data_IF_711106290263
#
_entry.id   IF_711106290263
#
_cell.length_a   1.000
_cell.length_b   1.000
_cell.length_c   1.000
_cell.angle_alpha   90.00
_cell.angle_beta   90.00
_cell.angle_gamma   90.00
#
_symmetry.space_group_name_H-M   'P 1'
#
loop_
_entity.id
_entity.type
_entity.pdbx_description
1 polymer ?
#
# COMPACT_ATOMS: atom_id res chain seq x y z
N UNK A 1 26.35 -25.47 -14.43
CA UNK A 1 25.19 -24.98 -13.25
C UNK A 1 23.89 -25.34 -14.23
N UNK A 2 22.89 -25.80 -13.67
CA UNK A 2 21.33 -26.04 -14.31
C UNK A 2 20.92 -24.12 -15.05
N UNK A 3 20.77 -24.59 -16.37
CA UNK A 3 20.52 -23.23 -17.01
C UNK A 3 19.47 -22.27 -16.36
N UNK A 4 19.47 -20.96 -16.40
CA UNK A 4 18.96 -20.11 -15.74
C UNK A 4 17.54 -20.18 -17.02
N UNK A 5 16.35 -20.18 -16.33
CA UNK A 5 15.27 -20.00 -17.28
C UNK A 5 14.82 -18.71 -17.08
N UNK A 6 14.61 -18.21 -18.10
CA UNK A 6 14.19 -17.02 -18.24
C UNK A 6 12.34 -17.02 -18.75
N UNK A 7 11.57 -16.53 -17.72
CA UNK A 7 10.11 -16.60 -17.57
C UNK A 7 9.80 -14.82 -17.77
N UNK A 8 8.74 -15.05 -18.90
CA UNK A 8 7.95 -13.17 -19.12
C UNK A 8 6.65 -13.25 -18.72
N UNK A 9 6.41 -12.60 -17.82
CA UNK A 9 4.92 -12.29 -17.49
C UNK A 9 4.14 -11.33 -17.84
N UNK A 10 3.11 -11.18 -18.78
CA UNK A 10 2.35 -10.03 -19.25
C UNK A 10 2.42 -9.14 -18.14
N UNK A 11 2.06 -7.81 -18.04
CA UNK A 11 1.69 -7.25 -17.74
C UNK A 11 0.15 -6.73 -18.23
N UNK A 12 -0.66 -6.42 -17.37
CA UNK A 12 -2.09 -6.56 -17.70
C UNK A 12 -2.47 -4.86 -17.52
N UNK A 13 -3.67 -4.40 -18.42
CA UNK A 13 -4.27 -3.44 -18.70
C UNK A 13 -5.16 -3.49 -19.16
N UNK A 14 -6.04 -2.32 -18.73
CA UNK A 14 -7.32 -2.50 -19.07
C UNK A 14 -7.67 -1.20 -20.51
N UNK A 15 -6.88 -0.40 -20.34
CA UNK A 15 -6.74 0.89 -21.83
C UNK A 15 -5.38 1.18 -22.16
N UNK A 16 -5.06 -0.13 -22.76
CA UNK A 16 -3.52 0.44 -23.45
C UNK A 16 -3.44 1.04 -24.16
N UNK A 17 -4.55 1.61 -25.26
CA UNK A 17 -4.26 2.49 -26.16
C UNK A 17 -3.85 3.91 -25.54
N UNK A 18 -4.45 3.98 -24.75
CA UNK A 18 -4.64 5.37 -23.58
C UNK A 18 -3.61 5.22 -22.82
N UNK A 19 -2.85 4.41 -22.27
CA UNK A 19 -1.72 4.55 -21.10
C UNK A 19 -0.60 4.36 -22.08
N UNK A 20 -0.61 3.76 -23.08
CA UNK A 20 0.70 3.57 -24.06
C UNK A 20 0.73 3.36 -25.29
N UNK A 21 0.15 4.55 -25.67
CA UNK A 21 -0.28 4.32 -27.70
C UNK A 21 1.19 4.11 -28.49
N UNK A 22 1.06 3.65 -29.34
CA UNK A 22 1.44 2.65 -29.99
C UNK A 22 2.67 1.77 -29.16
N UNK A 23 2.23 1.31 -28.08
CA UNK A 23 2.74 0.27 -27.67
C UNK A 23 2.21 -1.56 -28.00
N UNK A 24 2.81 -2.52 -28.72
CA UNK A 24 1.89 -3.55 -28.58
C UNK A 24 1.94 -4.17 -27.21
N UNK A 25 0.39 -4.82 -26.73
CA UNK A 25 1.07 -6.15 -25.53
C UNK A 25 2.23 -6.55 -24.59
N UNK A 26 2.28 -7.47 -26.40
CA UNK A 26 3.43 -8.70 -26.00
C UNK A 26 5.51 -7.71 -25.61
N UNK A 27 4.86 -6.84 -25.59
CA UNK A 27 6.14 -6.00 -25.33
C UNK A 27 6.19 -5.12 -23.97
N UNK A 28 4.80 -5.46 -23.41
CA UNK A 28 4.68 -5.23 -21.71
C UNK A 28 4.49 -6.57 -20.75
N UNK A 29 6.05 -7.17 -20.85
CA UNK A 29 6.29 -8.08 -19.80
C UNK A 29 6.90 -7.73 -18.75
N UNK A 30 6.86 -8.42 -17.94
CA UNK A 30 8.29 -8.55 -16.64
C UNK A 30 9.09 -9.95 -16.46
N UNK A 31 10.17 -9.90 -17.13
CA UNK A 31 10.96 -11.02 -16.98
C UNK A 31 11.57 -11.32 -15.97
N UNK A 32 11.90 -12.96 -15.91
CA UNK A 32 12.73 -13.12 -14.54
C UNK A 32 13.35 -14.16 -14.62
N UNK A 33 14.57 -14.32 -13.76
CA UNK A 33 15.54 -15.43 -14.21
C UNK A 33 14.57 -16.38 -13.27
N UNK A 34 14.27 -17.95 -13.22
CA UNK A 34 14.43 -18.67 -12.38
C UNK A 34 15.36 -19.37 -12.16
N UNK A 35 15.89 -19.62 -10.86
CA UNK A 35 16.94 -20.40 -10.39
C UNK A 35 16.94 -20.94 -9.19
N UNK A 36 17.76 -22.10 -8.99
CA UNK A 36 17.24 -22.83 -8.04
C UNK A 36 18.27 -22.16 -6.76
N UNK A 37 17.00 -22.06 -5.50
CA UNK A 37 17.74 -20.88 -4.19
C UNK A 37 18.79 -22.19 -3.61
N UNK A 38 20.03 -21.37 -3.46
CA UNK A 38 20.84 -22.17 -2.68
C UNK A 38 21.15 -21.41 -0.70
N UNK A 39 21.13 -22.39 0.07
CA UNK A 39 21.52 -21.61 1.32
C UNK A 39 22.96 -20.89 1.38
N UNK A 40 23.36 -20.48 2.69
CA UNK A 40 24.50 -19.99 3.19
C UNK A 40 25.99 -20.67 2.71
N UNK A 41 25.82 -21.79 2.88
CA UNK A 41 26.80 -22.55 2.36
C UNK A 41 27.16 -22.71 0.45
N UNK A 42 26.11 -22.30 0.12
CA UNK A 42 25.84 -22.47 -2.09
C UNK A 42 24.92 -23.85 -1.58
N UNK A 43 24.46 -24.23 -0.69
CA UNK A 43 23.72 -25.93 -1.23
C UNK A 43 22.53 -25.57 -2.01
N UNK A 44 21.87 -26.42 -2.54
CA UNK A 44 20.76 -26.01 -3.29
C UNK A 44 19.48 -25.95 -2.39
N UNK A 45 18.43 -25.40 -2.47
CA UNK A 45 16.95 -25.78 -1.16
C UNK A 45 16.46 -26.38 -1.93
N UNK A 46 15.06 -26.48 -1.46
CA UNK A 46 13.55 -27.53 -2.51
C UNK A 46 12.86 -25.91 -2.55
N UNK A 47 13.49 -24.92 -2.45
CA UNK A 47 12.93 -23.78 -3.56
C UNK A 47 13.53 -23.43 -4.51
N UNK A 48 13.04 -22.48 -5.55
CA UNK A 48 13.17 -21.59 -6.42
C UNK A 48 13.49 -20.19 -6.36
N UNK A 49 14.06 -19.32 -6.64
CA UNK A 49 14.02 -17.99 -7.07
C UNK A 49 13.73 -17.11 -7.63
N UNK A 50 13.08 -16.54 -7.79
CA UNK A 50 12.14 -15.86 -9.24
C UNK A 50 12.87 -14.27 -9.23
N UNK A 51 13.64 -14.09 -9.58
CA UNK A 51 14.74 -12.53 -9.71
C UNK A 51 14.29 -12.11 -10.97
N UNK A 52 13.94 -10.83 -10.66
CA UNK A 52 13.39 -9.89 -11.78
C UNK A 52 15.05 -9.32 -12.60
N UNK A 53 14.46 -9.35 -13.94
CA UNK A 53 15.66 -9.20 -14.58
C UNK A 53 15.38 -7.49 -15.02
N UNK A 54 15.84 -6.59 -14.34
CA UNK A 54 15.77 -5.41 -13.66
C UNK A 54 17.13 -4.77 -13.52
N UNK A 55 17.35 -4.28 -14.34
CA UNK A 55 18.42 -3.08 -13.49
C UNK A 55 18.21 -1.31 -13.03
N UNK A 56 18.25 -1.51 -11.36
CA UNK A 56 17.84 -0.62 -10.87
C UNK A 56 19.00 0.75 -10.91
N UNK A 57 19.94 0.45 -11.90
CA UNK A 57 20.84 1.74 -12.16
C UNK A 57 19.95 2.38 -13.89
N UNK A 58 19.13 1.47 -14.43
CA UNK A 58 18.31 2.37 -15.15
C UNK A 58 17.24 3.63 -14.94
N UNK A 59 16.99 3.62 -13.28
CA UNK A 59 16.36 4.40 -12.77
C UNK A 59 17.04 5.54 -11.72
N UNK A 60 16.11 6.53 -11.55
CA UNK A 60 16.29 7.09 -10.56
C UNK A 60 15.59 7.30 -9.62
N UNK A 61 15.56 7.23 -8.25
CA UNK A 61 14.58 7.17 -6.94
C UNK A 61 14.80 8.82 -6.26
N UNK A 62 13.66 9.57 -6.03
CA UNK A 62 13.59 10.54 -5.06
C UNK A 62 12.70 10.36 -3.86
N UNK A 63 13.05 10.49 -2.85
CA UNK A 63 11.81 10.24 -1.49
C UNK A 63 12.04 11.60 -1.42
N UNK A 64 10.22 11.58 -1.11
CA UNK A 64 10.06 12.97 -0.57
C UNK A 64 8.73 12.63 0.57
N UNK A 65 9.00 13.94 1.09
CA UNK A 65 7.85 14.15 2.31
C UNK A 65 6.47 15.05 1.24
N UNK A 66 5.61 14.04 1.16
CA UNK A 66 4.05 14.79 0.20
C UNK A 66 3.40 15.43 0.86
N UNK A 67 3.24 15.04 2.32
CA UNK A 67 2.68 16.33 3.28
C UNK A 67 2.65 15.67 4.72
N UNK A 68 2.64 16.74 5.27
CA UNK A 68 2.59 16.78 7.01
C UNK A 68 1.48 17.18 7.66
N UNK A 69 1.13 16.78 8.49
CA UNK A 69 0.02 16.93 9.01
C UNK A 69 0.27 17.20 11.11
N UNK A 70 -0.04 17.97 11.40
CA UNK A 70 0.27 18.68 12.50
C UNK A 70 -0.96 19.23 13.70
N UNK A 71 -0.99 19.34 15.01
CA UNK A 71 -2.10 20.09 15.86
C UNK A 71 -1.78 21.36 15.79
N UNK A 72 -3.24 21.66 16.14
CA UNK A 72 -3.88 23.19 16.19
C UNK A 72 -4.53 23.49 17.31
N UNK A 73 -4.48 24.12 18.07
CA UNK A 73 -5.36 24.42 19.56
C UNK A 73 -5.92 25.32 19.47
N UNK A 74 -7.37 25.99 19.58
CA UNK A 74 -7.69 27.13 19.65
C UNK A 74 -8.66 27.68 21.06
N UNK A 75 -8.20 28.58 21.43
CA UNK A 75 -8.25 29.15 23.00
C UNK A 75 -10.34 28.78 22.80
N UNK A 76 -11.04 29.12 21.88
CA UNK A 76 -12.41 28.99 21.64
C UNK A 76 -12.35 27.90 20.90
N UNK A 77 -14.09 27.93 21.11
CA UNK A 77 -14.54 27.25 19.88
C UNK A 77 -14.34 27.07 18.36
N UNK A 78 -13.93 27.41 17.40
CA UNK A 78 -14.11 27.76 16.47
C UNK A 78 -14.15 26.75 15.04
N UNK A 79 -14.99 27.22 14.22
CA UNK A 79 -14.56 25.78 13.08
C UNK A 79 -13.48 25.88 11.71
N UNK A 80 -13.06 24.41 11.62
CA UNK A 80 -12.08 24.26 10.61
C UNK A 80 -11.63 25.06 9.49
N UNK A 81 -12.71 25.49 8.96
CA UNK A 81 -12.97 26.61 7.67
C UNK A 81 -12.37 27.88 8.08
N UNK A 82 -12.72 28.55 9.36
CA UNK A 82 -11.67 29.69 9.72
C UNK A 82 -10.70 29.62 9.90
N UNK A 83 -9.66 28.64 10.81
CA UNK A 83 -8.66 28.26 10.77
C UNK A 83 -8.06 28.24 9.73
N UNK A 84 -8.80 27.66 8.44
CA UNK A 84 -8.34 27.27 7.27
C UNK A 84 -7.91 28.90 6.60
N UNK A 85 -9.25 29.44 6.54
CA UNK A 85 -9.17 31.04 5.58
C UNK A 85 -8.18 31.99 6.44
N UNK A 86 -8.11 31.35 7.61
CA UNK A 86 -6.93 32.74 8.55
C UNK A 86 -5.37 32.43 7.88
N UNK A 87 -5.76 30.90 7.88
CA UNK A 87 -4.00 30.74 7.43
C UNK A 87 -3.82 30.89 5.85
N UNK A 88 -4.89 30.38 4.95
CA UNK A 88 -4.83 30.98 3.74
C UNK A 88 -4.17 32.43 3.65
N UNK A 89 -5.21 33.41 4.35
CA UNK A 89 -4.75 34.83 4.34
C UNK A 89 -3.63 35.42 4.73
N UNK A 90 -2.88 34.53 5.66
CA UNK A 90 -1.85 34.88 6.39
C UNK A 90 -0.63 34.77 5.72
N UNK A 91 -0.46 33.69 4.61
CA UNK A 91 0.55 32.76 4.14
C UNK A 91 0.36 33.43 2.62
N UNK A 92 -0.83 34.06 2.19
CA UNK A 92 -0.69 34.67 0.76
C UNK A 92 -0.42 36.11 1.15
N UNK A 93 -0.27 36.45 2.28
CA UNK A 93 0.22 38.09 2.54
C UNK A 93 1.80 37.80 2.87
N UNK A 94 2.44 36.47 2.81
CA UNK A 94 3.60 36.45 3.14
C UNK A 94 4.35 36.26 1.85
N UNK A 95 3.56 36.08 0.38
CA UNK A 95 4.03 35.27 -0.44
C UNK A 95 4.11 33.93 -0.85
N UNK A 96 3.21 33.39 -0.23
CA UNK A 96 3.29 31.72 -0.27
C UNK A 96 1.91 31.43 -1.34
N UNK A 97 2.37 30.34 -1.74
CA UNK A 97 0.74 30.34 -2.32
C UNK A 97 1.18 28.18 -1.84
N UNK A 98 0.16 28.42 -0.60
CA UNK A 98 -0.10 27.24 -0.14
C UNK A 98 -1.02 26.30 -0.47
N UNK A 99 -0.30 25.06 -0.34
CA UNK A 99 -1.71 23.75 -0.60
C UNK A 99 -1.87 23.43 1.16
N UNK A 100 -2.87 23.56 1.73
CA UNK A 100 -3.30 23.67 2.93
C UNK A 100 -5.03 22.64 3.06
N UNK A 101 -4.87 21.92 3.81
CA UNK A 101 -6.07 21.43 4.72
C UNK A 101 -6.37 21.33 6.14
N UNK A 102 -7.34 21.54 6.65
CA UNK A 102 -7.70 22.48 8.30
C UNK A 102 -8.71 21.19 8.29
N UNK A 103 -8.80 20.31 9.37
CA UNK A 103 -9.89 19.22 10.01
C UNK A 103 -10.02 19.35 11.56
N UNK A 104 -11.28 18.46 12.20
CA UNK A 104 -10.87 18.54 13.31
C UNK A 104 -10.86 17.18 13.80
N UNK A 105 -10.77 16.64 14.94
CA UNK A 105 -10.26 15.83 15.84
C UNK A 105 -10.58 14.24 14.85
N UNK A 106 -11.63 13.94 15.02
CA UNK A 106 -12.55 12.93 13.81
C UNK A 106 -12.29 13.62 12.56
N UNK A 107 -11.12 11.90 11.99
CA UNK A 107 -11.15 12.19 9.96
C UNK A 107 -12.44 11.54 9.71
N UNK A 108 -13.57 12.39 8.96
CA UNK A 108 -14.42 12.42 8.34
C UNK A 108 -14.35 10.76 7.06
N UNK A 109 -14.60 9.80 7.20
CA UNK A 109 -14.72 8.21 6.91
C UNK A 109 -14.76 8.06 5.26
N UNK A 110 -15.18 9.27 4.86
CA UNK A 110 -15.55 9.06 3.37
C UNK A 110 -14.39 10.22 2.37
N UNK A 111 -13.65 11.02 2.60
CA UNK A 111 -13.09 11.69 1.55
C UNK A 111 -11.39 12.00 1.70
N UNK A 112 -10.91 12.22 2.95
CA UNK A 112 -9.75 13.29 3.54
C UNK A 112 -9.60 14.48 3.41
N UNK A 113 -10.66 14.97 2.75
CA UNK A 113 -11.08 16.11 2.68
C UNK A 113 -12.21 16.41 3.80
N UNK A 114 -12.76 17.20 4.91
CA UNK A 114 -13.83 17.54 5.36
C UNK A 114 -15.56 17.84 4.72
N UNK A 115 -15.72 16.42 4.41
CA UNK A 115 -17.11 17.21 3.99
C UNK A 115 -17.79 18.16 4.94
N UNK A 116 -17.73 19.18 4.63
CA UNK A 116 -18.19 20.16 5.79
C UNK A 116 -17.56 20.84 6.66
N UNK A 117 -17.65 22.06 7.40
CA UNK A 117 -16.53 22.43 8.51
C UNK A 117 -16.95 21.16 9.58
N UNK A 118 -15.94 21.32 10.53
CA UNK A 118 -16.10 20.85 11.85
C UNK A 118 -15.54 21.85 12.81
N UNK A 119 -16.53 21.68 13.44
CA UNK A 119 -16.58 22.49 14.74
C UNK A 119 -15.51 21.95 16.13
N UNK A 120 -14.76 22.72 16.82
CA UNK A 120 -14.15 21.84 18.09
C UNK A 120 -13.02 23.17 18.40
N UNK A 121 -12.00 22.67 19.28
CA UNK A 121 -11.16 23.36 19.30
C UNK A 121 -9.54 22.63 19.02
N UNK A 122 -9.74 21.42 18.81
CA UNK A 122 -8.42 20.67 18.09
C UNK A 122 -8.69 20.55 16.65
N UNK A 123 -7.33 21.27 15.95
CA UNK A 123 -7.58 21.07 14.42
C UNK A 123 -6.10 20.19 14.50
N UNK A 124 -6.12 19.38 13.15
CA UNK A 124 -4.79 19.27 12.00
C UNK A 124 -4.86 20.30 11.43
N UNK A 125 -3.45 20.57 10.82
CA UNK A 125 -3.24 20.94 9.78
C UNK A 125 -2.23 20.55 9.10
N UNK A 126 -2.69 20.38 7.69
CA UNK A 126 -2.08 19.65 6.68
C UNK A 126 -1.53 20.55 5.95
N UNK A 127 -0.07 20.68 5.36
CA UNK A 127 0.56 21.13 4.31
C UNK A 127 1.34 20.07 3.48
N UNK A 128 0.88 20.19 2.16
CA UNK A 128 1.33 19.31 0.71
C UNK A 128 2.18 20.39 0.37
N UNK A 129 3.63 19.34 0.30
CA UNK A 129 5.23 19.49 -0.31
C UNK A 129 5.80 20.77 1.20
N UNK A 130 5.81 20.22 2.36
CA UNK A 130 6.13 20.56 3.03
C UNK A 130 7.94 21.70 3.26
N UNK A 131 7.95 22.55 3.30
CA UNK A 131 9.42 22.98 3.18
C UNK A 131 9.74 23.47 4.47
N UNK A 132 10.49 23.87 5.65
CA UNK A 132 11.16 24.44 6.57
C UNK A 132 10.72 25.76 6.36
N UNK A 133 10.84 26.27 5.71
CA UNK A 133 10.37 27.97 5.66
C UNK A 133 8.60 27.91 4.97
N UNK A 134 8.06 27.30 4.95
CA UNK A 134 6.46 27.24 5.23
C UNK A 134 6.04 26.66 6.25
N UNK A 135 6.58 25.48 6.64
CA UNK A 135 6.38 24.75 8.20
C UNK A 135 6.72 26.39 9.06
N UNK A 136 7.44 26.97 9.27
CA UNK A 136 7.37 28.09 9.96
C UNK A 136 6.71 29.33 9.64
N UNK A 137 6.38 29.54 8.49
CA UNK A 137 5.77 30.60 8.07
C UNK A 137 4.20 30.37 8.51
N UNK A 138 3.58 29.03 8.85
CA UNK A 138 2.81 28.72 8.95
C UNK A 138 2.43 28.70 10.49
N UNK A 139 3.41 28.45 11.09
CA UNK A 139 3.48 28.13 12.83
C UNK A 139 2.91 29.81 12.78
N UNK A 140 3.91 30.82 12.72
CA UNK A 140 3.98 31.89 13.17
C UNK A 140 2.36 32.48 12.73
N UNK A 141 1.85 32.54 11.57
CA UNK A 141 0.59 32.76 11.23
C UNK A 141 -0.67 32.29 12.35
N UNK A 142 -0.26 31.15 12.42
CA UNK A 142 -1.04 30.80 13.97
C UNK A 142 -0.53 31.54 15.14
N UNK A 143 0.15 31.86 15.37
CA UNK A 143 0.64 32.61 16.67
C UNK A 143 0.33 33.81 16.53
N UNK A 144 -0.16 34.37 15.72
CA UNK A 144 -0.07 36.05 15.55
C UNK A 144 -1.59 36.48 15.58
N UNK A 145 -2.32 35.34 15.99
CA UNK A 145 -3.76 36.04 16.26
C UNK A 145 -4.01 36.10 17.23
N UNK A 146 -3.03 35.84 18.22
CA UNK A 146 -3.82 35.80 19.73
C UNK A 146 -4.66 34.05 20.48
N UNK A 147 -5.68 33.89 19.23
CA UNK A 147 -6.62 32.97 19.42
C UNK A 147 -6.03 31.34 19.40
N UNK A 148 -5.22 31.33 18.31
CA UNK A 148 -4.67 30.20 18.30
C UNK A 148 -3.35 29.23 18.86
N UNK A 149 -3.38 28.48 19.95
CA UNK A 149 -2.46 28.15 20.53
C UNK A 149 -1.46 26.84 19.80
N UNK A 150 -0.46 27.16 19.17
CA UNK A 150 0.08 25.77 18.92
C UNK A 150 1.12 26.12 19.52
N UNK A 151 1.63 24.41 20.05
CA UNK A 151 2.66 24.42 20.83
C UNK A 151 4.32 24.61 20.22
N UNK A 152 4.52 25.68 20.28
CA UNK A 152 5.67 26.18 19.30
C UNK A 152 7.09 25.44 19.90
N UNK A 153 7.23 24.77 21.13
CA UNK A 153 8.38 24.27 21.20
C UNK A 153 7.90 22.53 20.71
N UNK A 154 7.19 22.22 20.79
CA UNK A 154 7.49 20.92 20.46
C UNK A 154 5.45 20.57 18.98
N UNK A 155 5.61 21.32 18.17
CA UNK A 155 4.57 20.91 17.35
C UNK A 155 4.41 19.96 16.66
N UNK A 156 2.77 19.21 17.51
CA UNK A 156 2.92 17.56 17.30
C UNK A 156 2.20 17.17 16.18
N UNK A 157 3.21 16.11 15.65
CA UNK A 157 2.61 15.83 13.99
C UNK A 157 1.73 14.97 14.38
N UNK A 158 0.61 14.85 13.58
CA UNK A 158 -0.40 14.07 13.82
C UNK A 158 -0.82 12.94 12.72
N UNK A 159 0.54 13.48 11.31
CA UNK A 159 0.07 12.25 10.32
C UNK A 159 1.48 13.20 9.53
N UNK A 160 1.90 11.83 8.87
CA UNK A 160 3.06 12.41 8.03
C UNK A 160 2.96 11.39 6.13
N UNK A 161 3.01 12.00 4.81
CA UNK A 161 3.10 10.82 4.23
C UNK A 161 4.45 11.06 3.09
N UNK A 162 5.30 9.78 2.93
CA UNK A 162 6.39 10.04 2.47
C UNK A 162 6.37 9.42 1.42
N UNK A 163 6.39 9.72 0.17
CA UNK A 163 6.67 9.19 -1.36
C UNK A 163 7.94 8.88 -2.36
N UNK A 164 8.49 7.70 -2.59
CA UNK A 164 9.45 7.91 -3.38
C UNK A 164 8.92 7.17 -4.53
N UNK A 165 9.58 8.15 -5.22
CA UNK A 165 9.50 8.34 -6.85
C UNK A 165 10.44 7.58 -7.56
N UNK A 166 10.27 6.51 -8.84
CA UNK A 166 10.72 6.41 -9.52
C UNK A 166 10.46 6.63 -11.07
N UNK A 167 12.07 7.31 -11.69
CA UNK A 167 12.06 7.95 -12.63
C UNK A 167 13.01 7.22 -13.68
N UNK A 168 12.41 6.35 -15.35
CA UNK A 168 13.29 5.54 -15.98
C UNK A 168 14.25 6.82 -15.72
N UNK A 169 15.50 6.52 -15.98
CA UNK A 169 17.03 7.17 -16.40
C UNK A 169 18.16 6.08 -16.57
N UNK A 170 18.09 5.69 -17.99
CA UNK A 170 18.43 5.51 -18.96
C UNK A 170 19.77 6.06 -19.43
N UNK A 171 21.00 5.87 -19.49
CA UNK A 171 21.95 6.74 -20.16
C UNK A 171 21.87 6.52 -21.96
N UNK A 172 21.69 7.77 -22.44
CA UNK A 172 22.21 7.76 -23.74
C UNK A 172 20.50 8.26 -24.44
N UNK A 173 20.60 8.62 -25.70
CA UNK A 173 18.78 9.01 -26.65
C UNK A 173 17.87 7.83 -26.02
N UNK A 174 17.07 8.56 -24.97
CA UNK A 174 15.60 7.60 -24.76
C UNK A 174 14.80 8.41 -25.75
N UNK A 175 13.75 7.15 -25.86
CA UNK A 175 12.63 7.74 -26.56
C UNK A 175 11.15 7.81 -25.62
N UNK A 176 10.09 8.68 -25.77
CA UNK A 176 8.85 8.65 -25.35
C UNK A 176 8.32 7.22 -25.29
N UNK A 177 8.65 6.18 -25.88
CA UNK A 177 8.21 5.04 -25.88
C UNK A 177 8.76 4.07 -24.87
N UNK A 178 10.15 4.30 -25.09
CA UNK A 178 10.79 3.81 -24.33
C UNK A 178 10.54 4.06 -22.52
N UNK A 179 10.83 5.18 -22.12
CA UNK A 179 10.46 5.66 -20.85
C UNK A 179 9.14 5.43 -20.61
N UNK A 180 8.10 5.08 -21.80
CA UNK A 180 6.85 4.72 -20.98
C UNK A 180 6.68 2.79 -20.82
N UNK A 181 7.59 2.57 -21.19
CA UNK A 181 7.76 0.99 -20.88
C UNK A 181 8.73 0.53 -19.84
N UNK A 182 9.37 1.45 -19.89
CA UNK A 182 10.61 1.18 -18.53
C UNK A 182 9.69 1.63 -17.13
N UNK A 183 8.55 2.75 -17.13
CA UNK A 183 7.94 3.17 -15.93
C UNK A 183 6.86 2.20 -15.95
N UNK A 184 6.05 1.86 -17.18
CA UNK A 184 4.82 0.66 -16.93
C UNK A 184 5.48 -0.69 -16.18
N UNK A 185 6.74 -1.08 -16.30
CA UNK A 185 7.03 -1.81 -16.19
C UNK A 185 7.50 -1.75 -14.99
N UNK A 186 8.04 -0.62 -14.27
CA UNK A 186 8.48 -0.20 -12.79
C UNK A 186 7.32 -0.41 -11.70
N UNK A 187 6.11 0.17 -12.61
CA UNK A 187 4.71 0.38 -11.70
C UNK A 187 4.35 -1.09 -11.29
N UNK A 188 4.72 -2.30 -12.35
CA UNK A 188 3.88 -3.63 -12.14
C UNK A 188 4.90 -3.95 -11.35
N UNK A 189 6.41 -4.04 -11.41
CA UNK A 189 7.46 -4.79 -10.50
C UNK A 189 7.42 -4.15 -8.87
N UNK A 190 6.91 -3.14 -8.54
CA UNK A 190 6.51 -2.53 -7.66
C UNK A 190 5.41 -3.28 -6.89
N UNK A 191 4.41 -3.28 -7.48
CA UNK A 191 2.90 -4.10 -7.43
C UNK A 191 3.16 -5.66 -7.13
N UNK A 192 4.22 -6.21 -7.66
CA UNK A 192 4.56 -8.00 -7.86
C UNK A 192 5.62 -8.01 -6.52
N UNK A 193 6.21 -7.20 -6.03
CA UNK A 193 7.37 -7.14 -5.36
C UNK A 193 7.13 -6.50 -3.81
N UNK A 194 6.63 -5.56 -3.46
CA UNK A 194 5.86 -5.08 -2.55
C UNK A 194 4.97 -6.22 -1.74
N UNK A 195 6.06 -6.17 -0.31
CA UNK A 195 5.91 -7.29 0.84
C UNK A 195 4.76 -6.37 1.98
N UNK A 196 4.17 -6.27 2.19
CA UNK A 196 3.46 -5.83 3.84
C UNK A 196 3.42 -6.80 4.29
N UNK A 197 3.56 -6.38 5.65
CA UNK A 197 3.32 -6.95 7.23
C UNK A 197 1.86 -7.96 6.82
N UNK A 198 2.19 -9.30 7.21
CA UNK A 198 0.78 -10.37 7.65
C UNK A 198 -0.08 -9.64 8.43
N UNK A 199 0.13 -8.48 8.88
CA UNK A 199 -0.85 -7.92 9.83
C UNK A 199 -1.81 -7.37 8.59
N UNK A 200 -1.86 -6.55 7.70
CA UNK A 200 -2.53 -5.81 6.48
C UNK A 200 -3.74 -7.26 5.85
N UNK A 201 -3.34 -8.22 6.56
CA UNK A 201 -4.29 -9.53 5.54
C UNK A 201 -5.51 -9.78 6.67
N UNK A 202 -5.08 -9.55 8.15
CA UNK A 202 -6.21 -9.72 8.97
C UNK A 202 -7.61 -9.14 8.84
N UNK A 203 -7.64 -7.90 8.80
CA UNK A 203 -8.52 -7.52 8.56
C UNK A 203 -9.44 -6.75 7.15
N UNK A 204 -9.92 -7.04 6.52
CA UNK A 204 -10.65 -7.11 5.44
C UNK A 204 -10.32 -5.50 4.49
N UNK A 205 -10.47 -4.40 5.31
CA UNK A 205 -10.69 -3.03 4.96
C UNK A 205 -8.87 -2.87 4.47
N UNK A 206 -7.88 -3.60 5.69
CA UNK A 206 -6.92 -3.50 5.25
C UNK A 206 -5.64 -4.20 4.12
N UNK A 207 -6.51 -5.30 3.63
CA UNK A 207 -6.31 -6.26 2.86
C UNK A 207 -5.71 -5.14 1.17
N UNK A 208 -4.64 -6.00 0.80
CA UNK A 208 -4.18 -5.31 -0.88
C UNK A 208 -5.76 -5.02 -1.91
N UNK A 209 -5.88 -4.23 -2.37
CA UNK A 209 -6.86 -3.88 -3.30
C UNK A 209 -6.51 -2.77 -4.59
N UNK A 210 -7.13 -2.91 -5.22
CA UNK A 210 -6.51 -1.70 -6.59
C UNK A 210 -8.09 -0.55 -6.67
N UNK A 211 -7.98 0.14 -7.19
CA UNK A 211 -8.79 1.21 -7.79
C UNK A 211 -8.30 1.16 -9.33
N UNK A 212 -9.39 1.23 -9.94
CA UNK A 212 -9.29 1.45 -11.63
C UNK A 212 -9.88 2.41 -12.00
N UNK A 213 -10.27 2.94 -13.37
CA UNK A 213 -11.44 4.21 -13.73
C UNK A 213 -12.49 3.78 -13.60
N UNK A 214 -13.15 2.72 -13.09
CA UNK A 214 -14.40 2.78 -12.42
C UNK A 214 -14.73 3.23 -11.10
N UNK A 215 -13.75 3.39 -10.39
CA UNK A 215 -13.24 4.34 -9.04
C UNK A 215 -13.95 3.21 -7.85
N UNK A 216 -14.06 1.94 -8.06
CA UNK A 216 -14.64 0.28 -7.07
C UNK A 216 -13.33 -0.40 -6.89
N UNK A 217 -13.04 -0.52 -5.46
CA UNK A 217 -11.80 -0.86 -5.08
C UNK A 217 -12.34 -2.31 -5.10
N UNK A 218 -11.19 -2.93 -5.85
CA UNK A 218 -11.08 -5.01 -5.83
C UNK A 218 -10.19 -5.75 -5.06
N UNK A 219 -10.02 -6.41 -4.58
CA UNK A 219 -8.90 -6.97 -3.89
C UNK A 219 -7.94 -7.90 -4.73
N UNK A 220 -6.74 -7.85 -4.87
CA UNK A 220 -6.01 -8.94 -4.99
C UNK A 220 -6.32 -10.54 -5.25
N UNK A 221 -6.65 -10.54 -3.45
CA UNK A 221 -7.40 -11.91 -3.33
C UNK A 221 -8.88 -11.50 -3.29
N UNK A 222 -9.93 -12.41 -3.75
CA UNK A 222 -11.29 -12.55 -3.62
C UNK A 222 -11.41 -12.93 -2.21
N UNK A 223 -11.80 -12.50 -1.43
CA UNK A 223 -12.71 -13.07 0.17
C UNK A 223 -13.55 -14.48 -0.80
N UNK A 224 -14.32 -15.16 -0.16
CA UNK A 224 -15.33 -15.88 0.14
C UNK A 224 -16.37 -14.98 -0.75
N UNK A 225 -17.50 -15.43 -1.77
CA UNK A 225 -18.22 -15.07 -2.26
C UNK A 225 -19.31 -14.92 -1.78
N UNK A 226 -20.22 -13.58 -1.61
CA UNK A 226 -21.64 -13.33 -1.46
C UNK A 226 -22.55 -14.35 -1.66
N UNK A 227 -22.73 -15.63 -0.97
CA UNK A 227 -23.92 -16.23 -1.25
C UNK A 227 -24.87 -15.41 -0.72
N UNK A 228 -26.40 -15.32 -2.01
CA UNK A 228 -27.00 -14.32 -2.50
C UNK A 228 -27.82 -13.74 -0.81
N UNK A 229 -27.89 -12.96 -0.08
CA UNK A 229 -28.43 -12.53 1.11
C UNK A 229 -27.94 -13.35 2.04
N UNK A 230 -26.82 -12.46 2.95
CA UNK A 230 -26.73 -12.96 4.52
C UNK A 230 -25.85 -12.19 5.44
N UNK A 231 -26.62 -11.60 6.49
CA UNK A 231 -25.76 -10.47 7.62
C UNK A 231 -24.56 -11.29 7.94
N UNK A 232 -24.35 -13.04 7.56
CA UNK A 232 -23.21 -13.75 8.03
C UNK A 232 -21.95 -13.18 7.13
N UNK A 233 -22.15 -13.20 5.72
CA UNK A 233 -21.09 -12.36 4.95
C UNK A 233 -20.57 -11.05 5.50
N UNK A 234 -21.81 -9.71 5.64
CA UNK A 234 -21.12 -8.71 6.59
C UNK A 234 -20.60 -9.08 8.26
N UNK A 235 -20.59 -9.86 8.79
CA UNK A 235 -20.06 -10.11 9.95
C UNK A 235 -19.32 -10.88 9.75
N UNK A 236 -18.10 -11.58 8.56
CA UNK A 236 -17.46 -12.13 8.20
C UNK A 236 -16.68 -10.74 7.84
N UNK A 237 -16.79 -10.37 6.92
CA UNK A 237 -16.28 -8.52 7.15
C UNK A 237 -15.95 -8.10 7.89
N UNK A 238 -16.33 -8.27 8.97
CA UNK A 238 -16.83 -6.73 10.18
C UNK A 238 -15.80 -7.87 11.39
N UNK A 239 -15.24 -9.07 11.38
CA UNK A 239 -14.40 -9.50 11.99
C UNK A 239 -12.91 -10.45 11.66
N UNK A 240 -12.02 -10.37 11.92
CA UNK A 240 -10.76 -11.00 11.81
C UNK A 240 -10.87 -12.55 11.21
N UNK A 241 -11.84 -12.43 9.77
CA UNK A 241 -11.95 -14.19 9.41
C UNK A 241 -10.45 -14.21 8.43
N UNK A 242 -9.54 -14.33 9.38
CA UNK A 242 -8.00 -14.94 8.68
C UNK A 242 -8.25 -16.46 7.80
N UNK A 243 -8.85 -17.58 8.76
CA UNK A 243 -8.69 -18.85 8.05
C UNK A 243 -9.74 -18.92 6.94
N UNK A 244 -11.01 -17.93 6.78
CA UNK A 244 -11.87 -17.81 5.44
C UNK A 244 -10.88 -16.84 4.92
N UNK A 245 -10.39 -16.42 4.59
CA UNK A 245 -9.28 -15.49 3.55
C UNK A 245 -7.99 -16.87 3.36
N UNK A 246 -7.53 -17.28 4.31
CA UNK A 246 -6.59 -18.64 4.00
C UNK A 246 -7.38 -19.78 2.77
N UNK A 247 -8.14 -19.94 3.38
CA UNK A 247 -9.11 -20.87 2.11
C UNK A 247 -9.77 -19.99 0.69
N UNK A 248 -9.65 -19.09 0.72
CA UNK A 248 -9.40 -18.24 -0.23
C UNK A 248 -8.09 -18.07 -1.17
N UNK A 249 -7.35 -18.05 -0.51
CA UNK A 249 -5.94 -17.94 -0.95
C UNK A 249 -5.12 -18.82 -1.53
N UNK A 250 -5.81 -20.29 -1.00
CA UNK A 250 -5.26 -21.71 -1.12
C UNK A 250 -5.96 -21.88 -2.81
N UNK A 251 -6.80 -21.11 -3.12
CA UNK A 251 -7.20 -21.13 -4.83
C UNK A 251 -6.49 -20.23 -5.28
N UNK A 252 -6.04 -20.90 -6.79
CA UNK A 252 -5.16 -19.80 -8.05
C UNK A 252 -6.76 -18.91 -8.22
N UNK A 253 -7.83 -19.31 -8.80
CA UNK A 253 -8.96 -18.85 -9.57
C UNK A 253 -9.19 -17.66 -8.44
N UNK A 254 -8.94 -17.34 -7.45
CA UNK A 254 -9.21 -15.95 -6.22
C UNK A 254 -8.29 -15.53 -6.50
N UNK A 255 -7.02 -15.26 -6.73
CA UNK A 255 -5.98 -14.07 -7.40
C UNK A 255 -6.52 -13.88 -8.58
N UNK A 256 -6.02 -12.32 -8.89
CA UNK A 256 -6.10 -11.33 -9.67
C UNK A 256 -5.31 -10.50 -9.18
N UNK A 257 -4.48 -9.96 -10.94
CA UNK A 257 -3.44 -8.91 -11.13
C UNK A 257 -4.41 -7.48 -11.29
N UNK A 258 -3.59 -6.67 -10.13
CA UNK A 258 -4.36 -4.94 -10.68
C UNK A 258 -3.65 -4.83 -12.53
N UNK A 259 -4.81 -3.83 -12.88
CA UNK A 259 -4.23 -3.34 -14.19
C UNK A 259 -2.98 -1.91 -13.72
N UNK A 260 -2.08 -2.11 -14.78
CA UNK A 260 -0.68 -1.41 -14.73
C UNK A 260 -1.37 0.11 -14.65
N UNK A 261 -2.18 1.07 -14.84
CA UNK A 261 -2.47 2.03 -14.84
C UNK A 261 -3.58 2.20 -13.55
N UNK A 262 -3.87 0.65 -12.43
CA UNK A 262 -4.59 1.22 -11.67
C UNK A 262 -3.71 1.48 -10.37
N UNK A 263 -4.35 2.49 -9.36
CA UNK A 263 -3.58 2.39 -8.09
C UNK A 263 -3.75 1.12 -6.97
N UNK A 264 -2.64 0.42 -6.53
CA UNK A 264 -2.73 -0.17 -5.20
C UNK A 264 -2.79 0.15 -4.25
N UNK A 265 -3.65 0.09 -2.76
CA UNK A 265 -3.65 0.27 -1.54
C UNK A 265 -3.56 -0.92 -0.61
N UNK A 266 -2.56 -0.81 0.22
CA UNK A 266 -2.78 -1.47 1.69
C UNK A 266 -2.77 -0.45 2.41
N UNK A 267 -4.03 -1.44 3.42
CA UNK A 267 -4.47 -0.39 4.39
C UNK A 267 -5.16 0.21 4.32
N UNK A 268 -6.22 0.15 5.56
CA UNK A 268 -6.98 1.51 5.66
C UNK A 268 -7.46 2.19 5.30
N UNK A 269 -8.60 2.91 4.45
CA UNK A 269 -8.50 4.56 4.42
C UNK A 269 -8.55 5.33 5.90
N UNK A 270 -7.51 6.19 5.84
CA UNK A 270 -7.56 7.08 7.03
C UNK A 270 -7.02 5.95 8.39
N UNK A 271 -7.00 4.76 7.91
CA UNK A 271 -5.95 3.98 8.82
C UNK A 271 -4.84 4.43 9.50
N UNK A 272 -4.09 3.97 10.81
CA UNK A 272 -2.84 4.80 11.12
C UNK A 272 -2.11 4.28 10.23
N UNK A 273 -1.99 3.36 9.48
CA UNK A 273 -0.95 3.42 8.23
C UNK A 273 -1.55 3.08 7.03
N UNK A 274 -0.78 3.44 5.82
CA UNK A 274 -1.87 2.92 4.30
C UNK A 274 -0.90 2.95 3.30
N UNK A 275 -0.43 2.17 2.66
CA UNK A 275 0.44 2.21 1.43
C UNK A 275 -0.53 3.16 0.21
N UNK A 276 0.10 3.28 -1.16
CA UNK A 276 -0.48 3.59 -2.46
C UNK A 276 0.80 3.67 -3.46
N UNK A 277 0.48 2.59 -3.97
CA UNK A 277 1.69 2.11 -5.43
C UNK A 277 0.35 2.32 -6.04
N UNK A 278 1.07 3.07 -7.30
CA UNK A 278 0.62 4.32 -8.57
C UNK A 278 1.63 4.57 -9.71
N UNK A 279 0.77 3.93 -10.91
CA UNK A 279 1.37 4.99 -12.20
C UNK A 279 1.02 6.44 -12.25
N UNK A 280 2.14 7.43 -11.89
CA UNK A 280 1.99 8.86 -11.79
C UNK A 280 2.11 9.65 -12.83
N UNK A 281 1.34 9.59 -13.78
CA UNK A 281 0.56 10.19 -15.30
C UNK A 281 0.24 11.38 -15.04
N UNK A 282 -0.13 12.16 -13.72
CA UNK A 282 -1.05 13.04 -13.89
C UNK A 282 -0.71 13.69 -12.23
N UNK A 283 -1.11 15.27 -12.34
CA UNK A 283 -1.02 15.83 -10.95
C UNK A 283 -2.44 17.18 -11.05
N UNK A 284 -2.51 17.93 -9.96
CA UNK A 284 -3.13 18.68 -9.76
C UNK A 284 -4.91 18.54 -10.18
N UNK A 285 -5.54 18.03 -9.58
CA UNK A 285 -6.86 17.32 -9.63
C UNK A 285 -7.77 18.65 -9.18
N UNK A 286 -8.70 18.66 -10.13
CA UNK A 286 -9.47 19.57 -9.96
C UNK A 286 -11.27 18.98 -10.53
N UNK A 287 -11.48 18.19 -9.37
CA UNK A 287 -13.04 17.10 -9.65
C UNK A 287 -12.38 16.12 -10.88
N UNK A 288 -13.59 16.22 -12.23
CA UNK A 288 -12.73 15.20 -12.85
C UNK A 288 -11.72 15.72 -13.48
N UNK A 289 -11.28 16.90 -13.77
CA UNK A 289 -10.22 17.00 -14.16
C UNK A 289 -8.63 16.59 -13.56
N UNK A 290 -7.70 15.97 -14.23
CA UNK A 290 -6.47 16.02 -13.90
C UNK A 290 -5.51 16.43 -15.06
N UNK A 291 -4.68 17.12 -14.78
CA UNK A 291 -3.61 17.59 -15.69
C UNK A 291 -2.00 16.69 -15.89
N UNK A 292 -2.52 15.85 -17.12
CA UNK A 292 -1.71 15.24 -17.81
C UNK A 292 -0.17 15.36 -17.43
N UNK A 293 1.39 14.68 -16.85
CA UNK A 293 2.42 15.37 -16.71
C UNK A 293 3.24 15.37 -17.98
N UNK A 294 3.92 15.98 -18.49
CA UNK A 294 4.78 15.86 -19.42
C UNK A 294 6.02 14.69 -19.21
N UNK A 295 5.93 14.10 -20.06
CA UNK A 295 6.65 12.10 -20.30
C UNK A 295 7.82 12.15 -19.42
N UNK A 296 8.84 13.42 -19.21
CA UNK A 296 9.88 13.30 -18.60
C UNK A 296 9.75 13.36 -16.61
N UNK A 297 8.50 13.78 -16.59
CA UNK A 297 7.78 13.61 -15.26
C UNK A 297 6.75 12.49 -14.97
N UNK A 298 6.59 11.99 -15.73
CA UNK A 298 5.80 10.51 -15.35
C UNK A 298 6.40 9.28 -14.88
N UNK A 299 6.13 9.18 -13.58
CA UNK A 299 7.19 8.37 -12.97
C UNK A 299 5.89 7.22 -12.13
N UNK A 300 6.76 6.09 -11.78
CA UNK A 300 6.05 4.97 -10.47
C UNK A 300 6.62 5.61 -9.27
N UNK A 301 5.34 5.24 -8.81
CA UNK A 301 5.68 6.29 -7.44
C UNK A 301 4.53 4.88 -6.14
N UNK A 302 5.40 5.17 -5.18
CA UNK A 302 5.01 4.47 -4.36
C UNK A 302 4.72 5.42 -2.48
N UNK A 303 3.52 5.55 -1.85
CA UNK A 303 3.30 6.32 -0.67
C UNK A 303 3.46 5.59 0.21
N UNK A 304 3.78 6.09 1.31
CA UNK A 304 3.73 5.44 2.88
C UNK A 304 2.87 6.75 3.70
N UNK A 305 1.46 6.36 3.97
CA UNK A 305 0.83 7.79 4.83
C UNK A 305 0.95 6.76 6.37
N UNK A 306 0.91 7.61 7.55
CA UNK A 306 1.24 7.38 8.61
C UNK A 306 0.34 8.36 9.45
N UNK A 307 -0.74 7.95 10.02
CA UNK A 307 -1.88 8.75 10.66
C UNK A 307 -1.67 8.49 12.29
N UNK A 308 -1.90 9.43 13.30
CA UNK A 308 -2.76 9.74 14.11
C UNK A 308 -4.40 9.09 14.07
N UNK A 309 -4.46 7.90 14.88
CA UNK A 309 -5.99 7.31 14.80
C UNK A 309 -7.13 8.45 15.60
N UNK A 310 -8.21 8.23 15.26
CA UNK A 310 -9.40 8.77 16.23
C UNK A 310 -9.60 8.74 17.38
N UNK A 311 -8.70 7.90 18.09
CA UNK A 311 -9.15 7.46 19.87
C UNK A 311 -8.20 7.98 20.38
N UNK A 312 -7.27 8.39 19.33
CA UNK A 312 -5.79 8.72 20.15
C UNK A 312 -4.88 10.13 20.82
N UNK A 313 -6.10 11.42 20.44
CA UNK A 313 -5.91 12.86 20.37
C UNK A 313 -6.02 13.12 21.63
N UNK A 314 -6.47 12.42 22.97
CA UNK A 314 -6.51 12.82 24.20
C UNK A 314 -5.10 11.64 24.79
N UNK A 315 -4.88 11.12 24.28
CA UNK A 315 -3.75 10.08 25.12
C UNK A 315 -2.22 10.36 24.12
N UNK A 316 -1.10 10.49 24.98
CA UNK A 316 0.12 10.97 24.50
C UNK A 316 0.85 9.37 24.43
N UNK A 317 0.85 7.98 24.40
CA UNK A 317 1.29 6.76 24.68
C UNK A 317 1.62 6.54 23.61
N UNK A 318 0.45 6.59 22.25
CA UNK A 318 0.53 5.31 20.77
C UNK A 318 0.20 6.22 19.41
N UNK A 319 0.56 7.19 19.10
CA UNK A 319 0.92 7.29 17.81
C UNK A 319 1.66 6.98 16.77
N UNK A 320 1.53 6.92 15.22
CA UNK A 320 2.49 5.79 14.40
C UNK A 320 3.53 7.40 14.19
N UNK A 321 3.40 8.22 13.79
CA UNK A 321 4.44 9.17 13.42
C UNK A 321 4.97 9.10 14.73
N UNK A 322 5.04 9.31 16.04
CA UNK A 322 6.01 9.39 17.65
C UNK A 322 6.89 7.74 17.87
N UNK A 323 5.61 6.80 17.77
CA UNK A 323 6.41 5.65 17.61
C UNK A 323 7.34 5.28 16.54
N UNK A 324 7.59 6.04 15.79
CA UNK A 324 9.42 6.02 14.42
C UNK A 324 9.84 7.24 15.09
N UNK A 325 9.34 7.90 15.65
CA UNK A 325 10.44 9.15 16.31
C UNK A 325 9.99 10.58 15.63
N UNK A 326 8.33 10.92 14.92
CA UNK A 326 8.31 12.07 14.82
C UNK A 326 7.27 12.32 15.75
N UNK A 327 7.30 12.40 16.70
CA UNK A 327 6.63 13.24 17.42
C UNK A 327 6.33 14.52 17.34
N UNK A 328 7.17 15.60 16.68
CA UNK A 328 7.20 17.16 17.11
C UNK A 328 7.30 17.12 15.01
N UNK A 329 7.29 18.34 14.77
CA UNK A 329 7.59 18.92 13.03
C UNK A 329 9.17 19.40 13.38
N UNK A 330 9.48 19.35 14.36
CA UNK A 330 11.05 19.86 14.39
C UNK A 330 11.75 18.43 14.49
N UNK A 331 11.35 17.46 14.80
CA UNK A 331 12.26 16.08 14.89
C UNK A 331 12.31 15.72 13.28
N UNK A 332 11.69 16.11 12.49
CA UNK A 332 12.20 15.91 10.48
C UNK A 332 13.36 16.56 10.72
N UNK A 333 13.83 17.19 10.82
CA UNK A 333 15.18 18.05 10.80
C UNK A 333 16.09 17.00 11.03
N UNK A 334 16.09 15.58 12.09
CA UNK A 334 17.30 15.02 12.55
C UNK A 334 16.71 13.27 12.21
N UNK A 335 15.07 13.44 11.42
CA UNK A 335 14.77 12.13 11.66
C UNK A 335 15.56 11.40 9.85
N UNK A 336 16.01 9.82 10.60
CA UNK A 336 16.83 9.43 9.99
C UNK A 336 15.47 8.38 8.74
N UNK A 337 15.28 8.75 8.22
CA UNK A 337 13.93 8.65 6.94
C UNK A 337 14.24 6.99 6.39
N UNK A 338 15.85 6.43 6.60
CA UNK A 338 16.41 5.16 6.04
C UNK A 338 15.61 4.04 7.35
N UNK A 339 15.21 4.44 8.36
CA UNK A 339 14.53 3.68 9.30
C UNK A 339 13.27 3.34 8.49
N UNK A 340 12.36 4.10 7.46
CA UNK A 340 11.20 3.56 6.93
C UNK A 340 11.31 2.70 5.84
N UNK A 341 12.63 2.31 5.46
CA UNK A 341 13.01 1.19 5.11
C UNK A 341 12.43 -0.11 5.16
N UNK A 342 12.30 -0.65 6.56
CA UNK A 342 12.44 -2.03 6.75
C UNK A 342 10.90 -2.08 7.72
N UNK A 343 10.17 -0.62 7.75
CA UNK A 343 8.88 -0.41 7.96
C UNK A 343 8.05 -0.91 7.08
N UNK A 344 8.77 0.12 6.26
CA UNK A 344 7.41 0.69 4.93
C UNK A 344 7.34 0.33 3.65
N UNK A 345 9.14 0.09 2.98
CA UNK A 345 9.15 -0.02 1.84
C UNK A 345 10.06 -1.33 1.57
N UNK A 346 9.25 -2.28 2.21
CA UNK A 346 10.02 -3.92 1.87
C UNK A 346 9.28 -4.37 0.48
N UNK A 347 10.26 -5.05 -0.30
CA UNK A 347 9.98 -5.49 -1.29
C UNK A 347 10.76 -6.69 -1.38
N UNK A 348 10.36 -8.08 -2.16
CA UNK A 348 10.93 -8.97 -1.70
C UNK A 348 11.37 -10.47 -2.86
N UNK A 349 12.53 -10.93 -3.17
CA UNK A 349 12.21 -11.82 -4.21
C UNK A 349 11.40 -12.68 -3.83
N UNK A 350 10.64 -12.97 -4.58
CA UNK A 350 9.46 -14.23 -3.80
C UNK A 350 10.75 -16.02 -4.75
N UNK A 351 10.27 -16.27 -3.67
CA UNK A 351 10.52 -17.77 -3.70
C UNK A 351 8.95 -18.87 -4.06
N UNK A 352 9.59 -19.55 -4.82
CA UNK A 352 8.48 -20.55 -5.08
C UNK A 352 9.09 -22.35 -4.80
N UNK A 353 7.93 -23.25 -4.09
CA UNK A 353 8.47 -24.77 -3.84
C UNK A 353 9.11 -25.28 -5.20
N UNK A 354 9.58 -26.58 -5.16
CA UNK A 354 9.93 -27.66 -6.37
C UNK A 354 8.46 -28.32 -6.29
N UNK A 355 8.01 -28.92 -7.24
CA UNK A 355 7.32 -29.46 -8.24
C UNK A 355 7.65 -31.01 -7.35
N UNK A 356 6.46 -31.33 -7.33
CA UNK A 356 6.16 -32.66 -6.44
C UNK A 356 6.78 -33.92 -7.62
N UNK A 357 6.21 -33.48 -9.04
CA UNK A 357 6.34 -34.27 -9.69
C UNK A 357 8.05 -34.21 -10.32
N UNK A 358 9.04 -32.97 -10.35
CA UNK A 358 10.12 -32.84 -10.82
C UNK A 358 10.57 -32.25 -9.52
N UNK A 359 11.28 -32.66 -8.66
CA UNK A 359 12.20 -31.76 -7.68
C UNK A 359 12.99 -30.85 -8.47
N UNK A 360 13.45 -30.81 -9.61
CA UNK A 360 14.55 -29.90 -10.82
C UNK A 360 13.59 -28.67 -11.23
N UNK A 361 12.40 -28.83 -11.01
CA UNK A 361 11.54 -27.69 -11.75
C UNK A 361 10.78 -26.85 -10.54
N UNK A 362 10.16 -26.00 -11.06
CA UNK A 362 9.67 -24.78 -9.74
C UNK A 362 7.87 -25.66 -9.90
N UNK A 363 7.43 -24.86 -8.69
CA UNK A 363 5.71 -24.92 -8.49
C UNK A 363 5.00 -24.59 -9.44
N UNK A 364 4.67 -24.37 -10.76
CA UNK A 364 3.71 -23.94 -11.52
C UNK A 364 2.69 -23.67 -10.91
N UNK A 365 2.06 -23.47 -10.21
CA UNK A 365 0.98 -23.26 -9.49
C UNK A 365 1.30 -21.63 -8.69
N UNK A 366 2.57 -21.96 -8.06
CA UNK A 366 3.20 -21.06 -7.10
C UNK A 366 3.57 -19.90 -8.10
N UNK A 367 4.25 -20.38 -8.95
CA UNK A 367 4.35 -19.19 -10.51
C UNK A 367 3.37 -18.65 -10.74
N UNK A 368 2.30 -19.10 -11.18
CA UNK A 368 1.35 -18.51 -11.75
C UNK A 368 0.35 -17.70 -10.39
N UNK A 369 -0.42 -17.97 -9.54
CA UNK A 369 0.03 -17.23 -8.12
C UNK A 369 0.86 -16.15 -8.65
N UNK A 370 2.13 -16.02 -8.06
CA UNK A 370 3.42 -14.92 -8.44
C UNK A 370 3.06 -14.05 -9.33
N UNK A 371 2.40 -14.64 -10.11
CA UNK A 371 2.17 -13.98 -12.08
C UNK A 371 1.29 -12.96 -12.04
N UNK A 372 0.43 -13.79 -11.36
CA UNK A 372 -0.85 -13.03 -11.16
C UNK A 372 -1.46 -11.88 -9.92
N UNK A 373 -0.80 -12.36 -8.48
CA UNK A 373 -1.05 -11.43 -7.51
C UNK A 373 0.02 -11.28 -6.72
N UNK A 374 1.57 -11.37 -7.16
CA UNK A 374 2.75 -10.43 -6.58
C UNK A 374 2.78 -11.84 -5.28
N UNK A 375 3.83 -11.03 -4.75
CA UNK A 375 4.75 -11.68 -3.52
C UNK A 375 3.18 -11.63 -2.64
N UNK A 376 2.20 -10.77 -2.23
CA UNK A 376 1.45 -10.52 -1.39
C UNK A 376 0.42 -12.32 -1.41
N UNK A 377 0.35 -12.22 -2.66
CA UNK A 377 -0.62 -13.65 -2.94
C UNK A 377 -0.09 -14.87 -2.81
N UNK A 378 1.16 -14.50 -3.28
CA UNK A 378 1.81 -16.34 -3.15
C UNK A 378 1.86 -16.12 -1.78
N UNK A 379 2.74 -15.33 -0.53
CA UNK A 379 2.61 -15.15 0.91
C UNK A 379 1.25 -16.35 1.05
N UNK A 380 -0.15 -15.82 1.08
CA UNK A 380 -1.12 -15.82 1.57
C UNK A 380 -1.48 -17.82 0.95
N UNK A 381 -1.10 -17.20 -0.76
CA UNK A 381 -1.02 -18.70 -0.70
C UNK A 381 -0.18 -20.10 -0.06
N UNK A 382 1.00 -19.50 -0.04
CA UNK A 382 1.78 -20.61 0.65
C UNK A 382 1.79 -20.83 2.33
N UNK A 383 0.94 -19.92 3.25
CA UNK A 383 0.64 -19.80 4.24
C UNK A 383 -0.88 -20.59 4.35
N UNK A 384 -1.75 -21.04 3.39
CA UNK A 384 -2.54 -21.81 3.21
C UNK A 384 -2.04 -23.12 3.45
N UNK A 385 -1.30 -23.37 2.35
CA UNK A 385 -1.00 -24.52 2.33
C UNK A 385 -0.11 -25.34 3.05
N UNK A 386 0.51 -24.45 4.17
CA UNK A 386 1.45 -25.12 5.54
C UNK A 386 0.05 -25.58 6.00
N UNK A 387 -0.57 -24.42 6.66
CA UNK A 387 -1.69 -24.82 7.36
C UNK A 387 -2.61 -25.97 6.93
N UNK A 388 -2.85 -26.35 5.74
CA UNK A 388 -3.61 -27.08 5.05
C UNK A 388 -2.56 -29.04 5.47
N UNK A 389 -1.58 -28.66 5.37
CA UNK A 389 0.00 -30.08 5.64
C UNK A 389 -0.61 -30.03 6.91
N UNK A 390 -0.14 -29.15 7.92
CA UNK A 390 -0.21 -29.16 9.26
C UNK A 390 -1.34 -29.76 9.80
N UNK A 391 -2.70 -29.70 9.20
CA UNK A 391 -3.44 -30.17 9.40
C UNK A 391 -4.20 -31.66 9.42
N UNK A 392 -3.65 -31.76 8.11
CA UNK A 392 -3.53 -32.64 7.80
C UNK A 392 -2.56 -34.41 8.31
N UNK A 393 -1.54 -34.10 8.32
CA UNK A 393 -0.57 -33.98 9.32
C UNK A 393 -0.90 -34.65 10.47
N UNK A 394 -1.72 -33.74 11.61
CA UNK A 394 -2.09 -33.96 13.20
C UNK A 394 -3.65 -34.90 12.38
N UNK A 395 -4.18 -35.22 11.64
CA UNK A 395 -5.21 -36.09 10.85
C UNK A 395 -4.77 -37.63 11.07
N UNK A 396 -4.36 -38.30 11.50
CA UNK A 396 -3.63 -39.94 11.31
C UNK A 396 -5.13 -40.73 10.81
N UNK A 397 -4.97 -41.37 9.43
CA UNK A 397 -6.39 -42.14 9.04
C UNK A 397 -6.70 -43.05 10.20
N UNK A 398 -8.33 -41.92 10.49
CA UNK A 398 -9.40 -42.80 11.20
C UNK A 398 -10.50 -41.79 10.76
N UNK A 399 -11.62 -42.53 10.11
CA UNK A 399 -12.72 -42.22 9.19
C UNK A 399 -13.69 -41.28 10.45
N UNK A 400 -13.52 -40.49 10.80
CA UNK A 400 -14.89 -39.94 12.18
C UNK A 400 -15.74 -39.60 11.19
N UNK A 401 -16.62 -39.88 10.50
CA UNK A 401 -17.58 -39.31 9.89
C UNK A 401 -18.23 -38.53 11.42
N UNK A 402 -18.14 -37.08 10.82
CA UNK A 402 -19.13 -36.29 12.06
C UNK A 402 -20.16 -35.51 10.81
N UNK A 403 -21.58 -36.31 11.63
CA UNK A 403 -22.64 -35.46 11.20
C UNK A 403 -22.85 -34.54 11.66
N UNK A 404 -22.75 -33.38 11.29
CA UNK A 404 -22.85 -31.52 11.65
C UNK A 404 -24.13 -31.45 12.42
N UNK A 405 -24.42 -32.18 13.28
CA UNK A 405 -25.89 -32.02 14.41
C UNK A 405 -25.44 -32.85 15.66
N UNK A 406 -24.23 -32.66 16.10
CA UNK A 406 -24.52 -32.74 18.01
C UNK A 406 -25.13 -33.34 18.46
N UNK A 407 -25.55 -34.59 18.00
CA UNK A 407 -25.47 -36.02 18.92
C UNK A 407 -25.38 -37.50 18.28
N UNK A 408 -24.05 -37.81 18.79
CA UNK A 408 -23.26 -39.38 19.13
C UNK A 408 -23.96 -39.87 19.55
N UNK A 409 -24.34 -41.34 18.50
CA UNK A 409 -24.53 -42.13 19.57
C UNK A 409 -23.56 -43.56 19.00
N UNK A 410 -23.12 -43.93 20.32
CA UNK A 410 -22.33 -45.20 19.55
C UNK A 410 -23.15 -46.71 19.45
N UNK A 411 -22.76 -46.83 18.75
CA UNK A 411 -23.55 -48.09 18.19
C UNK A 411 -22.28 -49.16 18.72
N UNK A 412 -21.75 -50.00 19.40
CA UNK A 412 -20.75 -50.84 19.36
C UNK A 412 -21.50 -52.21 18.56
N UNK A 413 -21.18 -52.52 17.74
CA UNK A 413 -21.12 -54.33 17.58
C UNK A 413 -19.98 -55.20 17.90
N UNK A 414 -20.59 -55.75 18.39
CA UNK A 414 -20.48 -57.18 19.14
C UNK A 414 -19.65 -58.34 17.98
#
# INVERSE_FOLDING_TARGET
MPPTQIRSFPIRSTDIATTASGIVPDELCLDYEISKQTNTKGEPTERFELRPTLDLGDYRFRAEVDWVEFEARTVETTQSRHVHALLQKALVAMGFSPKIWVGGQVRSRKSGAPKGSTTGRIFWVRLQDPTPKLVRAVIAALMSTGKIEVDTETPRVTGIEVAVDVYPNKAGEITDRELTIMRLKMSEYLCKHFAPSDLFNEHYADRPRWVGSDKKAKHLIYGPKQRDGDARFRSLMSKHDLNGFLRSASSANNHRSAPVEATVYVGQNHGPVMWRLQDKTHDERCGETAKLLPIEKRRSRIELTMLKTDGEWERDDYDVPGAIGLESLWDASGFKFEKLKTMGFNFQIPTVACSKEDPLSPDEMEIEIFATSGVCGLRQYQHAKQIEEKGNAKRPHGKANFDLNGKGHMTVVK
#
